data_IF_152858033798
#
_entry.id   IF_152858033798
#
_cell.length_a   1.000
_cell.length_b   1.000
_cell.length_c   1.000
_cell.angle_alpha   90.00
_cell.angle_beta   90.00
_cell.angle_gamma   90.00
#
_symmetry.space_group_name_H-M   'P 1'
#
loop_
_entity.id
_entity.type
_entity.pdbx_description
1 polymer ?
#
# COMPACT_ATOMS: atom_id res chain seq x y z
N UNK A 1 -5.99 -6.30 18.07
CA UNK A 1 -5.32 -7.91 17.65
C UNK A 1 -5.72 -8.27 15.97
N UNK A 2 -7.36 -8.23 16.18
CA UNK A 2 -8.33 -8.67 14.88
C UNK A 2 -7.96 -7.73 13.43
N UNK A 3 -7.35 -6.64 13.94
CA UNK A 3 -7.32 -5.20 13.14
C UNK A 3 -5.75 -5.37 12.04
N UNK A 4 -4.51 -5.93 13.83
CA UNK A 4 -3.85 -6.30 12.83
C UNK A 4 -3.65 -7.35 11.88
N UNK A 5 -4.12 -8.48 11.84
CA UNK A 5 -4.67 -9.41 11.56
C UNK A 5 -5.39 -9.15 9.56
N UNK A 6 -5.83 -8.16 9.94
CA UNK A 6 -7.05 -7.52 8.32
C UNK A 6 -6.06 -7.02 7.79
N UNK A 7 -5.56 -5.80 8.23
CA UNK A 7 -4.15 -5.51 7.26
C UNK A 7 -2.93 -6.22 6.94
N UNK A 8 -2.50 -7.60 8.02
CA UNK A 8 -1.43 -8.17 7.20
C UNK A 8 -1.48 -9.07 6.55
N UNK A 9 -3.23 -9.54 6.42
CA UNK A 9 -3.48 -10.72 5.07
C UNK A 9 -2.99 -9.99 3.49
N UNK A 10 -3.33 -9.25 3.44
CA UNK A 10 -2.74 -7.95 1.86
C UNK A 10 -1.19 -8.20 1.72
N UNK A 11 -0.50 -7.75 2.75
CA UNK A 11 0.62 -7.94 3.11
C UNK A 11 1.33 -9.37 2.83
N UNK A 12 0.94 -10.07 3.36
CA UNK A 12 1.31 -11.67 3.17
C UNK A 12 0.98 -12.14 2.04
N UNK A 13 -0.22 -11.76 1.70
CA UNK A 13 -0.82 -12.16 0.08
C UNK A 13 0.65 -12.02 -1.29
N UNK A 14 0.97 -10.27 -0.93
CA UNK A 14 1.84 -9.53 -2.10
C UNK A 14 2.86 -10.31 -1.80
N UNK A 15 3.49 -10.58 -0.58
CA UNK A 15 4.77 -11.47 -0.26
C UNK A 15 4.73 -12.83 -0.76
N UNK A 16 3.55 -13.47 -1.03
CA UNK A 16 3.76 -14.89 -1.37
C UNK A 16 3.83 -14.87 -3.07
N UNK A 17 3.17 -13.60 -3.72
CA UNK A 17 3.53 -13.26 -4.45
C UNK A 17 4.43 -13.21 -5.19
N UNK A 18 5.05 -12.33 -4.64
CA UNK A 18 6.57 -11.91 -4.40
C UNK A 18 7.66 -13.11 -4.71
N UNK A 19 7.20 -13.96 -3.88
CA UNK A 19 8.20 -15.51 -3.48
C UNK A 19 8.08 -16.56 -4.86
N UNK A 20 6.75 -16.62 -4.86
CA UNK A 20 6.41 -17.58 -6.22
C UNK A 20 6.69 -17.16 -7.38
N UNK A 21 6.66 -16.39 -7.72
CA UNK A 21 7.60 -15.46 -9.32
C UNK A 21 8.47 -14.98 -9.29
N UNK A 22 8.88 -14.93 -8.52
CA UNK A 22 10.40 -14.49 -8.67
C UNK A 22 11.77 -14.57 -7.81
N UNK A 23 11.33 -15.71 -6.29
CA UNK A 23 12.27 -15.79 -5.60
C UNK A 23 12.85 -15.19 -4.47
N UNK A 24 12.42 -14.45 -4.12
CA UNK A 24 12.87 -13.33 -3.65
C UNK A 24 11.93 -12.29 -2.88
N UNK A 25 12.75 -12.11 -1.56
CA UNK A 25 11.38 -11.49 -0.65
C UNK A 25 12.12 -9.45 -0.37
N UNK A 26 12.56 -8.94 -1.58
CA UNK A 26 12.75 -7.92 -1.14
C UNK A 26 12.27 -7.12 -3.15
N UNK A 27 11.04 -6.81 -2.81
CA UNK A 27 10.59 -6.16 -3.54
C UNK A 27 11.20 -4.71 -4.48
N UNK A 28 12.11 -4.13 -3.96
CA UNK A 28 12.72 -3.11 -4.48
C UNK A 28 13.56 -3.63 -5.18
N UNK A 29 14.03 -4.90 -5.87
CA UNK A 29 14.89 -5.42 -6.61
C UNK A 29 14.00 -5.40 -7.96
N UNK A 30 12.44 -5.84 -7.67
CA UNK A 30 12.24 -6.66 -8.98
C UNK A 30 12.39 -4.97 -10.53
N UNK A 31 11.95 -5.98 -11.56
CA UNK A 31 11.76 -4.97 -12.87
C UNK A 31 10.50 -4.26 -12.28
N UNK A 32 10.92 -2.51 -13.53
CA UNK A 32 9.45 -1.65 -13.65
C UNK A 32 7.97 -2.67 -13.55
N UNK A 33 8.05 -3.07 -14.47
CA UNK A 33 6.21 -4.04 -14.47
C UNK A 33 6.16 -4.41 -13.51
N UNK A 34 7.28 -5.61 -12.75
CA UNK A 34 6.81 -6.41 -11.73
C UNK A 34 6.74 -5.97 -10.92
N UNK A 35 7.67 -4.77 -10.42
CA UNK A 35 7.75 -4.12 -9.19
C UNK A 35 5.95 -3.65 -9.14
N UNK A 36 5.52 -3.02 -10.16
CA UNK A 36 4.10 -2.00 -10.30
C UNK A 36 3.23 -3.42 -9.84
N UNK A 37 3.14 -4.46 -10.73
CA UNK A 37 2.52 -5.41 -10.30
C UNK A 37 2.28 -6.41 -8.85
N UNK A 38 3.11 -6.18 -8.59
CA UNK A 38 3.43 -6.36 -6.48
C UNK A 38 2.71 -5.31 -6.09
N UNK A 39 3.40 -4.12 -6.58
CA UNK A 39 2.62 -2.55 -5.55
C UNK A 39 1.20 -2.58 -6.10
N UNK A 40 0.99 -2.81 -7.05
CA UNK A 40 -0.57 -2.57 -7.12
C UNK A 40 -1.62 -3.73 -6.41
N UNK A 41 -1.15 -5.00 -6.14
CA UNK A 41 -1.70 -6.56 -5.33
C UNK A 41 -1.42 -5.75 -3.68
N UNK A 42 -0.25 -5.02 -3.35
CA UNK A 42 0.04 -4.65 -2.03
C UNK A 42 -1.31 -3.77 -1.89
N UNK A 43 -1.27 -2.46 -2.64
CA UNK A 43 -2.02 -1.38 -2.30
C UNK A 43 -3.94 -1.45 -2.06
N UNK A 44 -3.91 -2.38 -3.53
CA UNK A 44 -5.69 -2.46 -3.40
C UNK A 44 -5.58 -3.39 -2.65
N UNK A 45 -5.03 -4.40 -1.91
CA UNK A 45 -5.58 -5.54 -1.12
C UNK A 45 -5.63 -4.59 0.46
N UNK A 46 -4.42 -3.46 0.14
CA UNK A 46 -4.53 -2.97 1.63
C UNK A 46 -5.59 -1.86 1.96
N UNK A 47 -5.96 -0.99 0.88
CA UNK A 47 -6.77 -0.20 0.67
C UNK A 47 -8.53 -1.30 0.78
N UNK A 48 -8.73 -2.19 0.19
CA UNK A 48 -9.97 -3.20 0.57
C UNK A 48 -9.82 -3.57 1.95
N UNK A 49 -8.97 -4.01 2.70
CA UNK A 49 -8.83 -4.79 3.99
C UNK A 49 -9.33 -2.96 4.93
N UNK A 50 -8.73 -2.43 4.40
CA UNK A 50 -9.88 -0.25 4.92
C UNK A 50 -11.36 -0.40 5.02
N UNK A 51 -11.43 -0.68 4.13
CA UNK A 51 -12.95 -0.54 3.28
C UNK A 51 -13.90 -1.97 3.94
N UNK A 52 -13.41 -3.21 4.09
CA UNK A 52 -14.13 -3.77 4.94
C UNK A 52 -14.41 -3.77 6.24
N UNK A 53 -12.99 -2.82 6.80
CA UNK A 53 -13.25 -2.36 8.33
C UNK A 53 -14.40 -1.42 8.61
N UNK A 54 -14.21 -0.42 7.50
CA UNK A 54 -15.28 0.37 7.23
C UNK A 54 -17.24 -0.49 7.42
N UNK A 55 -17.14 -0.90 6.52
CA UNK A 55 -18.40 -2.03 6.23
C UNK A 55 -18.67 -2.78 7.71
N UNK A 56 -17.60 -3.42 8.28
CA UNK A 56 -17.66 -3.95 9.53
C UNK A 56 -18.51 -2.93 10.65
N UNK A 57 -18.05 -1.31 10.55
CA UNK A 57 -18.32 -0.76 11.39
C UNK A 57 -17.16 -0.65 12.24
N UNK A 58 -16.20 -1.01 12.26
CA UNK A 58 -14.64 -1.34 13.16
C UNK A 58 -14.09 0.14 12.74
N UNK A 59 -13.46 0.84 13.84
CA UNK A 59 -12.69 1.57 13.95
C UNK A 59 -11.76 1.95 13.11
N UNK A 60 -11.08 2.44 12.63
CA UNK A 60 -9.90 2.69 11.87
C UNK A 60 -8.59 3.22 13.02
N UNK A 61 -7.78 2.68 12.64
CA UNK A 61 -6.43 2.36 13.95
C UNK A 61 -4.91 3.35 13.28
N UNK A 62 -4.11 3.57 14.24
CA UNK A 62 -2.82 3.87 13.98
C UNK A 62 -1.91 2.86 13.49
N UNK A 63 -2.59 1.53 13.34
CA UNK A 63 -1.80 0.79 12.64
C UNK A 63 -2.09 0.77 11.18
N UNK A 64 -3.44 1.60 11.15
CA UNK A 64 -3.95 1.51 9.26
C UNK A 64 -3.10 2.93 8.63
N UNK A 65 -2.87 3.89 9.54
CA UNK A 65 -2.18 4.72 8.96
C UNK A 65 0.03 4.45 9.30
N UNK A 66 0.38 3.53 10.01
CA UNK A 66 1.27 2.97 9.91
C UNK A 66 1.53 2.23 8.35
N UNK A 67 0.59 1.50 7.85
CA UNK A 67 0.44 0.78 7.11
C UNK A 67 0.23 1.47 5.53
N UNK A 68 -0.21 2.11 5.67
CA UNK A 68 -0.41 3.42 4.23
C UNK A 68 0.69 4.22 4.50
N UNK A 69 1.31 4.45 5.35
CA UNK A 69 2.81 5.05 5.01
C UNK A 69 3.82 4.21 4.73
N UNK A 70 3.96 3.29 5.26
CA UNK A 70 5.11 2.27 4.45
C UNK A 70 4.62 1.66 3.00
N UNK A 71 3.22 1.90 2.70
CA UNK A 71 3.46 1.06 1.24
C UNK A 71 3.79 2.51 0.49
N UNK A 72 3.52 3.56 0.99
CA UNK A 72 3.75 5.34 0.06
C UNK A 72 5.05 5.11 0.37
N UNK A 73 5.83 5.05 1.04
CA UNK A 73 7.43 4.67 1.41
C UNK A 73 8.13 4.09 0.35
N UNK A 74 7.72 2.71 0.62
CA UNK A 74 8.01 1.46 -0.39
C UNK A 74 7.95 2.11 -2.41
N UNK A 75 6.73 2.94 -1.89
CA UNK A 75 6.70 3.46 -3.61
C UNK A 75 7.36 4.44 -4.17
N UNK A 76 7.93 5.72 -2.96
CA UNK A 76 8.54 6.31 -3.16
C UNK A 76 10.16 6.23 -3.35
N UNK A 77 10.97 4.85 -2.16
CA UNK A 77 12.04 4.45 -2.34
C UNK A 77 12.36 3.61 -4.11
N UNK A 78 11.39 3.32 -4.65
CA UNK A 78 11.26 2.67 -5.78
C UNK A 78 11.36 4.02 -6.97
N UNK A 79 10.59 5.06 -6.28
CA UNK A 79 10.46 6.34 -7.31
C UNK A 79 11.99 6.52 -7.94
N UNK A 80 12.40 6.73 -6.46
CA UNK A 80 14.13 8.11 -6.23
C UNK A 80 14.90 6.32 -7.24
N UNK A 81 15.12 5.01 -7.00
CA UNK A 81 16.00 3.98 -7.72
C UNK A 81 15.44 4.48 -9.38
N UNK A 82 14.33 4.52 -9.72
CA UNK A 82 13.70 4.50 -10.99
C UNK A 82 14.31 5.79 -11.65
N UNK A 83 14.35 6.57 -11.18
CA UNK A 83 15.02 8.20 -11.34
C UNK A 83 16.30 8.12 -11.71
N UNK A 84 17.13 7.89 -10.60
CA UNK A 84 18.44 7.36 -10.78
C UNK A 84 18.61 6.70 -11.93
N UNK A 85 17.98 5.87 -11.84
CA UNK A 85 18.21 4.97 -13.54
C UNK A 85 17.77 5.16 -14.42
N UNK A 86 17.49 6.44 -14.42
CA UNK A 86 16.90 6.90 -15.67
C UNK A 86 15.71 6.23 -16.27
N UNK A 87 14.92 5.66 -15.42
CA UNK A 87 13.81 4.25 -16.39
C UNK A 87 12.34 5.11 -15.98
N UNK A 88 11.62 5.02 -17.20
CA UNK A 88 10.44 5.38 -16.56
C UNK A 88 9.45 5.20 -15.58
N UNK A 89 8.79 6.54 -15.20
CA UNK A 89 8.06 5.99 -13.94
C UNK A 89 6.78 6.66 -14.01
N UNK A 90 6.56 6.95 -14.78
CA UNK A 90 5.11 7.61 -14.97
C UNK A 90 3.81 6.94 -14.14
N UNK A 91 3.40 5.20 -14.84
CA UNK A 91 2.53 4.89 -14.05
C UNK A 91 3.05 5.10 -12.43
N UNK A 92 4.27 4.49 -11.91
CA UNK A 92 4.23 4.66 -10.63
C UNK A 92 4.34 6.64 -9.94
N UNK A 93 4.40 7.30 -10.46
CA UNK A 93 4.02 8.23 -10.00
C UNK A 93 2.67 8.75 -10.03
N UNK A 94 1.73 8.64 -11.09
CA UNK A 94 0.17 8.58 -11.30
C UNK A 94 -0.72 7.84 -9.35
N UNK A 95 0.28 6.39 -9.64
CA UNK A 95 -0.50 5.62 -8.16
C UNK A 95 -0.15 6.35 -6.75
N UNK A 96 1.19 7.17 -6.74
CA UNK A 96 1.83 7.30 -5.55
C UNK A 96 0.48 8.99 -5.36
N UNK A 97 0.69 9.86 -6.38
CA UNK A 97 -0.92 10.58 -6.60
C UNK A 97 -1.76 10.41 -6.16
N UNK A 98 -2.58 9.35 -6.70
CA UNK A 98 -3.61 8.62 -6.40
C UNK A 98 -3.62 8.18 -4.83
N UNK A 99 -2.57 7.30 -4.18
CA UNK A 99 -2.45 7.23 -3.16
C UNK A 99 -2.71 8.35 -1.94
N UNK A 100 -2.08 9.03 -2.09
CA UNK A 100 -2.10 10.74 -1.37
C UNK A 100 -3.38 11.21 -1.37
N UNK A 101 -4.43 10.84 -2.34
CA UNK A 101 -5.68 11.52 -2.76
C UNK A 101 -6.58 10.59 -1.81
N UNK A 102 -6.48 9.42 -2.03
CA UNK A 102 -7.19 8.06 -0.99
C UNK A 102 -6.46 8.39 0.66
N UNK A 103 -5.06 8.66 0.84
CA UNK A 103 -4.88 8.94 2.54
C UNK A 103 -5.51 9.99 3.10
N UNK A 104 -5.81 11.09 2.04
CA UNK A 104 -6.19 12.29 2.73
C UNK A 104 -7.79 12.06 2.97
N UNK A 105 -8.38 11.69 2.02
CA UNK A 105 -9.80 10.74 2.19
C UNK A 105 -9.83 10.29 3.89
N UNK A 106 -8.94 9.25 3.80
CA UNK A 106 -8.91 8.44 4.79
C UNK A 106 -8.66 9.08 6.23
N UNK A 107 -8.01 9.94 6.14
CA UNK A 107 -8.15 10.96 7.47
C UNK A 107 -9.20 11.90 7.82
N UNK A 108 -9.74 12.37 6.84
CA UNK A 108 -10.80 12.72 7.21
C UNK A 108 -11.72 12.40 7.44
N UNK A 109 -11.94 11.28 7.34
CA UNK A 109 -12.90 10.22 7.65
C UNK A 109 -12.63 9.49 9.11
N UNK A 110 -11.46 9.12 9.58
CA UNK A 110 -10.84 8.84 10.74
C UNK A 110 -10.91 9.84 11.79
N UNK A 111 -10.83 11.08 11.84
CA UNK A 111 -11.19 12.32 12.40
C UNK A 111 -12.62 12.81 12.82
N UNK A 112 -13.51 12.23 11.71
CA UNK A 112 -14.96 12.78 12.03
C UNK A 112 -15.40 11.41 12.13
N UNK A 113 -15.17 10.52 12.52
CA UNK A 113 -15.97 9.29 13.39
C UNK A 113 -15.14 9.37 14.82
N UNK A 114 -13.87 10.65 15.14
CA UNK A 114 -13.20 10.74 16.52
C UNK A 114 -14.17 11.93 17.65
N UNK A 115 -15.23 12.70 16.41
CA UNK A 115 -15.71 13.73 16.97
C UNK A 115 -17.04 13.60 17.11
N UNK A 116 -17.46 12.68 16.81
CA UNK A 116 -19.10 11.72 17.45
C UNK A 116 -19.03 11.26 18.10
#
# INVERSE_FOLDING_TARGET
MKKIIIHSIPVLLSFIWLFGEHDTFNPITLKGPEFLTFYLILLLGFYSSIFLLKIAKESISKITFYGMSGIFVLGIIKLIRGLLLGRPIGFLMMILILECIVGVLVIQFYFKNQIK
#
